data_IF_827326393257
#
_entry.id   IF_827326393257
#
_cell.length_a   1.000
_cell.length_b   1.000
_cell.length_c   1.000
_cell.angle_alpha   90.00
_cell.angle_beta   90.00
_cell.angle_gamma   90.00
#
_symmetry.space_group_name_H-M   'P 1'
#
loop_
_entity.id
_entity.type
_entity.pdbx_description
1 polymer ?
#
# COMPACT_ATOMS: atom_id res chain seq x y z
N UNK A 1 -4.75 -25.61 30.81
CA UNK A 1 -5.14 -24.14 30.44
C UNK A 1 -4.98 -23.04 29.76
N UNK A 2 -5.78 -22.81 28.56
CA UNK A 2 -5.00 -22.34 27.44
C UNK A 2 -5.07 -20.83 27.95
N UNK A 3 -3.49 -20.09 28.04
CA UNK A 3 -3.59 -18.60 28.13
C UNK A 3 -4.31 -17.95 27.24
N UNK A 4 -5.32 -17.19 27.92
CA UNK A 4 -6.23 -16.40 27.23
C UNK A 4 -5.15 -15.33 26.01
N UNK A 5 -5.95 -15.15 25.04
CA UNK A 5 -5.02 -14.28 23.66
C UNK A 5 -4.87 -13.19 24.54
N UNK A 6 -3.91 -12.53 24.50
CA UNK A 6 -3.29 -11.07 25.11
C UNK A 6 -3.71 -10.49 23.70
N UNK A 7 -5.04 -9.66 23.62
CA UNK A 7 -5.00 -8.52 22.96
C UNK A 7 -4.62 -7.65 23.13
N UNK A 8 -4.14 -6.90 21.86
CA UNK A 8 -3.47 -5.58 22.06
C UNK A 8 -4.10 -4.32 20.64
N UNK A 9 -3.88 -3.40 21.18
CA UNK A 9 -3.90 -1.99 19.81
C UNK A 9 -3.27 -2.54 18.89
N UNK A 10 -2.82 -2.53 18.06
CA UNK A 10 -2.01 -2.71 16.66
C UNK A 10 -2.26 -1.19 16.18
N UNK A 11 -3.50 -0.66 15.62
CA UNK A 11 -3.21 0.78 15.11
C UNK A 11 -4.56 1.44 15.85
N UNK A 12 -4.36 2.92 15.63
CA UNK A 12 -5.72 4.04 15.86
C UNK A 12 -6.26 4.59 15.05
N UNK A 13 -6.76 4.96 14.40
CA UNK A 13 -7.06 5.97 13.04
C UNK A 13 -8.39 6.47 13.65
N UNK A 14 -8.77 6.78 14.33
CA UNK A 14 -9.14 8.05 15.04
C UNK A 14 -9.55 7.33 16.37
N UNK A 15 -10.32 8.69 17.22
CA UNK A 15 -10.33 8.48 18.21
C UNK A 15 -11.18 7.02 19.32
N UNK A 16 -12.37 7.16 18.09
CA UNK A 16 -13.41 5.80 18.11
C UNK A 16 -13.57 5.00 17.05
N UNK A 17 -12.12 4.73 16.45
CA UNK A 17 -12.07 3.89 15.42
C UNK A 17 -10.54 2.93 16.07
N UNK A 18 -10.46 2.01 16.61
CA UNK A 18 -9.20 1.19 16.42
C UNK A 18 -9.19 0.05 16.06
N UNK A 19 -7.92 -0.96 15.50
CA UNK A 19 -7.72 -2.33 15.44
C UNK A 19 -6.74 -2.77 16.56
N UNK A 20 -7.52 -4.19 16.75
CA UNK A 20 -7.21 -4.88 18.00
C UNK A 20 -6.58 -6.19 16.94
N UNK A 21 -5.55 -6.75 17.99
CA UNK A 21 -5.62 -8.12 17.55
C UNK A 21 -4.76 -9.10 18.50
N UNK A 22 -4.99 -10.25 18.61
CA UNK A 22 -4.47 -11.05 19.36
C UNK A 22 -3.20 -12.02 18.93
N UNK A 23 -1.73 -12.39 18.70
CA UNK A 23 -1.63 -13.60 18.30
C UNK A 23 -2.04 -14.93 19.00
N UNK A 24 -1.73 -15.74 17.80
CA UNK A 24 -1.80 -17.19 18.28
C UNK A 24 -0.69 -17.63 17.30
N UNK A 25 -0.44 -19.04 17.95
CA UNK A 25 0.47 -19.97 16.79
C UNK A 25 -0.74 -21.47 16.81
N UNK A 26 -0.43 -21.38 15.50
CA UNK A 26 -1.30 -22.51 14.96
C UNK A 26 -0.42 -23.06 13.60
N UNK A 27 0.07 -24.74 14.32
CA UNK A 27 0.98 -25.67 13.40
C UNK A 27 2.49 -24.52 13.46
N UNK A 28 2.68 -24.14 14.57
CA UNK A 28 3.82 -23.37 14.77
C UNK A 28 4.04 -22.31 13.63
N UNK A 29 2.84 -21.86 12.72
CA UNK A 29 3.30 -20.77 12.64
C UNK A 29 2.77 -19.56 12.99
N UNK A 30 2.76 -18.70 13.46
CA UNK A 30 2.60 -17.15 13.94
C UNK A 30 1.44 -16.71 12.93
N UNK A 31 0.23 -16.51 13.97
CA UNK A 31 -1.21 -15.89 13.33
C UNK A 31 -2.08 -14.81 14.40
N UNK A 32 -2.48 -13.97 13.09
CA UNK A 32 -3.22 -12.82 14.39
C UNK A 32 -4.70 -13.11 14.10
N UNK A 33 -5.68 -13.10 15.12
CA UNK A 33 -6.60 -12.71 15.11
C UNK A 33 -6.74 -11.15 15.12
N UNK A 34 -7.69 -10.65 13.88
CA UNK A 34 -7.74 -9.22 14.19
C UNK A 34 -9.10 -8.62 13.91
N UNK A 35 -9.64 -7.61 15.11
CA UNK A 35 -10.56 -6.71 15.08
C UNK A 35 -10.67 -5.57 14.72
N UNK A 36 -11.80 -4.72 14.97
CA UNK A 36 -12.05 -3.68 14.57
C UNK A 36 -13.09 -3.33 15.83
N UNK A 37 -12.54 -2.24 16.82
CA UNK A 37 -13.54 -1.89 17.64
C UNK A 37 -13.92 -0.28 17.50
N UNK A 38 -14.89 -0.01 17.16
CA UNK A 38 -15.63 1.25 16.47
C UNK A 38 -16.78 1.94 17.76
N UNK A 39 -16.89 3.02 17.79
CA UNK A 39 -17.80 3.77 18.93
C UNK A 39 -18.99 3.53 17.66
N UNK A 40 -19.87 3.59 17.86
CA UNK A 40 -21.08 3.56 16.71
C UNK A 40 -22.51 4.01 17.23
N UNK A 41 -22.98 4.95 16.68
CA UNK A 41 -24.15 5.81 16.90
C UNK A 41 -25.51 5.20 16.45
N UNK A 42 -25.48 3.62 16.87
CA UNK A 42 -26.47 2.60 16.86
C UNK A 42 -27.82 3.60 17.33
N UNK A 43 -29.28 3.63 16.84
CA UNK A 43 -30.21 3.73 17.11
C UNK A 43 -30.52 5.15 17.36
N UNK A 44 -30.60 5.99 16.00
CA UNK A 44 -30.43 7.40 16.26
C UNK A 44 -32.23 7.90 15.97
N UNK A 45 -33.06 7.78 16.99
CA UNK A 45 -34.50 8.63 16.38
C UNK A 45 -34.44 9.61 16.05
N UNK A 46 -35.00 10.10 15.01
CA UNK A 46 -35.36 11.51 14.31
C UNK A 46 -35.35 12.58 14.87
N UNK A 47 -36.03 12.67 16.16
CA UNK A 47 -36.64 13.55 17.26
C UNK A 47 -36.15 13.07 18.52
N UNK A 48 -34.97 12.43 19.07
CA UNK A 48 -34.49 12.03 20.11
C UNK A 48 -33.45 12.63 20.40
N UNK A 49 -32.95 12.79 22.18
CA UNK A 49 -31.72 12.93 22.20
C UNK A 49 -30.65 12.46 21.81
N UNK A 50 -29.70 12.41 21.29
CA UNK A 50 -28.32 12.15 20.92
C UNK A 50 -27.91 10.65 21.62
N UNK A 51 -27.95 9.58 21.31
CA UNK A 51 -27.73 8.53 21.54
C UNK A 51 -26.78 8.38 22.18
N UNK A 52 -25.93 7.60 23.23
CA UNK A 52 -24.70 8.07 23.85
C UNK A 52 -23.79 6.77 22.91
N UNK A 53 -22.57 7.10 22.13
CA UNK A 53 -21.69 6.46 21.38
C UNK A 53 -21.88 4.32 21.75
N UNK A 54 -22.11 3.77 21.07
CA UNK A 54 -21.48 2.01 21.89
C UNK A 54 -20.74 1.49 20.96
N UNK A 55 -20.09 0.90 21.92
CA UNK A 55 -18.62 0.19 21.28
C UNK A 55 -19.45 -1.08 20.04
N UNK A 56 -18.82 -1.16 19.27
CA UNK A 56 -19.35 -2.19 18.44
C UNK A 56 -17.33 -2.95 17.97
N UNK A 57 -17.60 -4.29 18.11
CA UNK A 57 -16.53 -5.09 17.62
C UNK A 57 -17.09 -5.99 16.54
N UNK A 58 -16.16 -5.38 15.48
CA UNK A 58 -16.63 -6.36 14.08
C UNK A 58 -14.96 -7.07 14.28
N UNK A 59 -14.90 -8.41 14.30
CA UNK A 59 -14.32 -9.05 14.37
C UNK A 59 -14.00 -10.04 13.21
N UNK A 60 -12.53 -10.49 12.39
CA UNK A 60 -11.96 -11.13 11.45
C UNK A 60 -12.63 -12.68 11.32
N UNK A 61 -13.42 -13.21 10.78
CA UNK A 61 -13.63 -14.78 11.01
C UNK A 61 -12.62 -15.48 11.17
N UNK A 62 -11.16 -15.19 10.34
CA UNK A 62 -10.15 -16.04 10.40
C UNK A 62 -9.44 -15.19 10.93
N UNK A 63 -7.72 -16.59 11.57
CA UNK A 63 -6.94 -15.66 11.81
C UNK A 63 -5.77 -15.08 11.07
N UNK A 64 -5.60 -14.27 10.45
CA UNK A 64 -4.38 -13.67 9.40
C UNK A 64 -3.05 -13.97 9.86
N UNK A 65 -2.30 -14.57 8.81
CA UNK A 65 -0.62 -14.83 8.98
C UNK A 65 0.40 -13.69 9.32
N UNK A 66 0.78 -14.19 9.98
CA UNK A 66 2.13 -12.57 10.45
C UNK A 66 2.77 -11.69 9.24
N UNK A 67 2.76 -11.11 8.55
CA UNK A 67 3.24 -10.08 7.56
C UNK A 67 4.74 -9.67 8.02
N UNK A 68 5.43 -9.75 6.80
CA UNK A 68 6.71 -8.74 7.80
C UNK A 68 6.18 -7.37 7.23
N UNK A 69 6.99 -6.47 8.24
CA UNK A 69 6.39 -5.01 8.13
C UNK A 69 6.85 -4.71 7.12
N UNK A 70 6.17 -2.99 6.73
CA UNK A 70 6.02 -2.22 5.59
C UNK A 70 8.01 -2.13 5.56
N UNK A 71 8.54 -1.87 6.50
CA UNK A 71 9.94 -1.49 6.40
C UNK A 71 10.78 -3.05 6.51
N UNK A 72 10.42 -3.89 6.72
CA UNK A 72 11.12 -5.13 6.43
C UNK A 72 11.15 -5.36 5.21
N UNK A 73 9.55 -5.06 4.36
CA UNK A 73 9.16 -5.29 2.62
C UNK A 73 10.08 -4.53 1.89
N UNK A 74 10.30 -3.26 2.61
CA UNK A 74 10.78 -2.03 1.90
C UNK A 74 12.61 -2.48 1.68
N UNK A 75 13.49 -3.08 2.54
CA UNK A 75 14.47 -3.36 3.01
C UNK A 75 14.97 -4.58 1.80
N UNK A 76 13.76 -5.65 1.73
CA UNK A 76 14.27 -6.49 0.69
C UNK A 76 13.80 -6.70 -0.83
N UNK A 77 12.85 -5.23 -0.83
CA UNK A 77 12.85 -5.02 -2.50
C UNK A 77 13.90 -3.68 -2.99
N UNK A 78 13.82 -3.24 -4.41
CA UNK A 78 14.00 -2.79 -5.33
C UNK A 78 13.12 -2.51 -6.54
N UNK A 79 12.77 -0.64 -7.04
CA UNK A 79 12.55 -0.80 -7.83
C UNK A 79 13.22 -0.46 -8.98
N UNK A 80 13.18 -1.41 -10.18
CA UNK A 80 14.41 -0.79 -11.20
C UNK A 80 13.33 -0.87 -12.74
N UNK A 81 13.89 -0.09 -13.40
CA UNK A 81 12.74 0.49 -14.45
C UNK A 81 14.07 -1.17 -15.79
N UNK A 82 12.87 -1.55 -16.36
CA UNK A 82 13.16 -2.26 -17.65
C UNK A 82 14.40 -1.07 -18.32
N UNK A 83 15.32 -1.73 -19.10
CA UNK A 83 15.80 -0.89 -20.39
C UNK A 83 15.31 -0.83 -21.05
N UNK A 84 14.88 0.44 -21.51
CA UNK A 84 14.55 1.24 -22.70
C UNK A 84 13.14 1.45 -23.13
N UNK A 85 12.52 2.93 -23.38
CA UNK A 85 10.91 2.97 -23.81
C UNK A 85 10.86 3.79 -22.64
N UNK A 86 9.39 4.48 -22.80
CA UNK A 86 8.09 4.95 -22.17
C UNK A 86 7.84 3.97 -20.84
N UNK A 87 8.26 3.76 -19.45
CA UNK A 87 7.65 2.76 -18.93
C UNK A 87 6.20 2.49 -18.82
N UNK A 88 5.56 0.82 -19.64
CA UNK A 88 4.19 0.47 -18.65
C UNK A 88 4.74 -0.11 -17.80
N UNK A 89 5.80 -0.18 -17.45
CA UNK A 89 5.58 -1.34 -16.59
C UNK A 89 7.15 -1.39 -15.37
N UNK A 90 7.37 -1.76 -14.32
CA UNK A 90 8.56 -1.66 -13.39
C UNK A 90 9.22 -3.23 -13.19
N UNK A 91 10.02 -3.40 -12.80
CA UNK A 91 10.43 -4.49 -12.24
C UNK A 91 10.77 -4.83 -10.52
N UNK A 92 9.70 -5.01 -10.16
CA UNK A 92 9.93 -5.13 -8.26
C UNK A 92 10.99 -6.43 -8.07
N UNK A 93 12.24 -6.54 -7.54
CA UNK A 93 13.17 -6.92 -7.64
C UNK A 93 13.90 -7.27 -6.45
N UNK A 94 13.56 -8.81 -5.88
CA UNK A 94 13.70 -8.94 -4.29
C UNK A 94 15.36 -9.14 -4.35
N UNK A 95 15.82 -8.32 -3.40
CA UNK A 95 17.06 -8.33 -3.26
C UNK A 95 17.52 -8.66 -1.29
N UNK A 96 16.60 -9.49 -1.04
CA UNK A 96 16.59 -10.21 0.09
C UNK A 96 17.07 -11.41 0.48
N UNK A 97 17.66 -12.03 1.07
CA UNK A 97 17.91 -13.51 1.52
C UNK A 97 16.83 -14.51 1.07
N UNK A 98 15.66 -14.46 1.40
CA UNK A 98 14.65 -14.78 1.75
C UNK A 98 13.21 -14.51 0.25
N UNK A 99 12.48 -14.66 0.04
CA UNK A 99 11.19 -15.14 -0.78
C UNK A 99 10.08 -13.74 -0.41
N UNK A 100 9.90 -13.33 -1.00
CA UNK A 100 9.12 -11.88 -0.18
C UNK A 100 7.51 -12.65 -1.24
N UNK A 101 6.26 -12.21 -0.36
CA UNK A 101 5.48 -12.32 -0.13
C UNK A 101 4.50 -10.85 -0.61
N UNK A 102 4.25 -11.45 -1.77
CA UNK A 102 3.34 -10.12 -2.13
C UNK A 102 1.71 -10.41 -2.46
N UNK A 103 0.76 -9.40 -2.24
CA UNK A 103 -0.24 -9.38 -2.20
C UNK A 103 -0.58 -8.74 -3.30
N UNK A 104 -2.11 -8.99 -4.02
CA UNK A 104 -2.17 -8.18 -5.50
C UNK A 104 -2.35 -6.67 -5.18
N UNK A 105 -3.51 -6.09 -4.34
CA UNK A 105 -3.30 -4.99 -3.31
C UNK A 105 -1.96 -4.29 -3.19
N UNK A 106 -0.84 -4.77 -3.16
CA UNK A 106 0.39 -4.41 -2.74
C UNK A 106 1.02 -4.49 -3.47
N UNK A 107 0.68 -4.73 -4.82
CA UNK A 107 1.54 -4.55 -6.46
C UNK A 107 1.23 -3.55 -6.89
N UNK A 108 0.78 -2.05 -6.63
CA UNK A 108 0.41 -1.14 -6.91
C UNK A 108 1.58 0.10 -7.04
N UNK A 109 2.16 0.40 -8.69
CA UNK A 109 3.21 0.90 -8.28
C UNK A 109 2.73 1.99 -9.66
N UNK A 110 2.58 3.31 -8.80
CA UNK A 110 2.57 4.67 -9.74
C UNK A 110 4.26 4.65 -10.53
N UNK A 111 4.01 5.58 -11.36
CA UNK A 111 5.01 6.59 -11.44
C UNK A 111 5.04 7.99 -11.41
N UNK A 112 5.75 8.71 -10.68
CA UNK A 112 5.16 9.81 -10.70
C UNK A 112 5.67 11.11 -11.21
N UNK A 113 5.49 11.97 -12.04
CA UNK A 113 5.94 12.69 -12.57
C UNK A 113 6.14 14.60 -11.91
N UNK A 114 7.47 14.43 -11.86
CA UNK A 114 7.62 15.71 -11.25
C UNK A 114 8.70 16.90 -11.71
N UNK A 115 8.98 18.04 -11.63
CA UNK A 115 9.91 18.95 -11.88
C UNK A 115 11.66 18.24 -11.99
N UNK A 116 12.29 19.00 -12.62
CA UNK A 116 13.82 18.42 -12.26
C UNK A 116 14.51 18.49 -11.16
N UNK A 117 15.10 17.82 -10.54
CA UNK A 117 15.26 17.88 -9.46
C UNK A 117 14.69 17.82 -7.91
N UNK A 118 13.63 17.33 -8.10
CA UNK A 118 12.44 17.29 -6.96
C UNK A 118 12.53 15.85 -6.77
N UNK A 119 12.57 16.10 -5.23
CA UNK A 119 12.87 15.17 -4.44
C UNK A 119 11.68 14.36 -3.24
N UNK A 120 10.53 15.69 -3.17
CA UNK A 120 9.89 15.57 -2.39
C UNK A 120 8.45 16.01 -2.74
N UNK A 121 7.95 15.56 -3.10
CA UNK A 121 6.04 15.00 -3.42
C UNK A 121 4.83 14.66 -2.87
N UNK A 122 3.96 15.00 -3.65
CA UNK A 122 2.81 14.48 -2.83
C UNK A 122 1.80 13.67 -3.98
N UNK A 123 1.02 12.59 -3.73
CA UNK A 123 0.17 12.32 -4.68
C UNK A 123 -1.45 11.62 -4.06
N UNK A 124 -2.27 11.75 -4.58
CA UNK A 124 -3.58 11.31 -4.11
C UNK A 124 -3.31 9.20 -5.17
N UNK A 125 -3.78 8.87 -3.88
CA UNK A 125 -3.99 7.22 -4.40
C UNK A 125 -5.12 6.58 -3.77
N UNK A 126 -6.19 6.38 -4.45
CA UNK A 126 -7.16 5.60 -4.11
C UNK A 126 -7.26 4.30 -4.72
N UNK A 127 -7.55 2.71 -4.24
CA UNK A 127 -7.62 1.25 -4.79
C UNK A 127 -8.43 0.91 -4.20
N UNK A 128 -9.80 0.07 -4.90
CA UNK A 128 -10.62 -0.58 -3.98
C UNK A 128 -9.89 -2.20 -4.82
N UNK A 129 -8.74 -2.34 -4.03
CA UNK A 129 -8.13 -3.55 -4.09
C UNK A 129 -9.04 -4.79 -3.83
N UNK A 130 -8.67 -5.83 -4.56
CA UNK A 130 -9.45 -7.33 -4.73
C UNK A 130 -8.37 -7.88 -4.02
N UNK A 131 -8.94 -8.68 -2.53
CA UNK A 131 -8.26 -8.87 -1.46
C UNK A 131 -8.27 -10.35 -2.00
N UNK A 132 -7.20 -11.29 -2.31
CA UNK A 132 -7.23 -12.71 -2.83
C UNK A 132 -5.81 -12.94 -3.24
N UNK A 133 -5.54 -12.74 -4.07
CA UNK A 133 -4.08 -13.50 -4.64
C UNK A 133 -2.63 -12.97 -3.95
N UNK A 134 -1.53 -14.06 -4.02
CA UNK A 134 -0.41 -13.47 -3.10
C UNK A 134 0.57 -14.22 -4.41
N UNK A 135 1.53 -12.98 -4.73
CA UNK A 135 2.24 -13.47 -5.55
C UNK A 135 3.84 -13.16 -4.84
N UNK A 136 4.88 -14.69 -5.44
CA UNK A 136 5.67 -14.84 -4.42
C UNK A 136 6.97 -14.38 -5.45
N UNK A 137 7.78 -13.48 -4.70
CA UNK A 137 8.66 -13.02 -5.54
C UNK A 137 10.35 -13.53 -5.09
N UNK A 138 10.91 -14.58 -5.36
CA UNK A 138 12.02 -15.42 -5.46
C UNK A 138 13.42 -14.66 -4.84
N UNK A 139 14.31 -15.12 -3.64
CA UNK A 139 15.14 -14.26 -3.46
C UNK A 139 15.87 -14.46 -4.81
N UNK A 140 16.56 -13.22 -4.66
CA UNK A 140 17.62 -12.60 -6.41
C UNK A 140 16.65 -12.27 -7.36
N UNK A 141 15.23 -12.93 -7.42
CA UNK A 141 14.10 -12.72 -8.44
C UNK A 141 13.55 -11.07 -8.60
N UNK A 142 12.94 -11.00 -9.41
CA UNK A 142 11.96 -10.30 -10.36
C UNK A 142 10.63 -10.37 -10.49
N UNK A 143 9.59 -9.52 -10.38
CA UNK A 143 8.32 -9.61 -11.06
C UNK A 143 8.18 -8.38 -11.86
N UNK A 144 7.52 -8.10 -13.16
CA UNK A 144 7.67 -7.55 -14.07
C UNK A 144 5.58 -7.16 -13.62
N UNK A 145 5.61 -5.57 -13.35
CA UNK A 145 4.57 -5.38 -12.86
C UNK A 145 3.81 -4.14 -13.69
N UNK A 146 2.56 -3.75 -14.00
CA UNK A 146 2.61 -2.47 -14.96
C UNK A 146 2.49 -1.34 -13.87
N UNK A 147 2.73 -0.34 -14.50
CA UNK A 147 3.04 1.25 -13.64
C UNK A 147 1.90 2.40 -14.31
N UNK A 148 0.93 2.97 -13.36
CA UNK A 148 0.50 3.96 -13.68
C UNK A 148 1.04 5.31 -13.98
N UNK A 149 0.80 5.86 -14.55
CA UNK A 149 1.59 7.22 -14.34
C UNK A 149 0.93 8.50 -14.29
N UNK A 150 1.22 9.10 -13.01
CA UNK A 150 0.38 10.32 -12.62
C UNK A 150 1.05 11.23 -12.15
N UNK A 151 0.82 12.50 -12.17
CA UNK A 151 1.54 13.98 -11.90
C UNK A 151 1.48 14.54 -10.62
N UNK A 152 2.54 14.56 -9.99
CA UNK A 152 2.38 14.84 -8.40
C UNK A 152 1.18 16.39 -8.09
N UNK A 153 0.53 15.94 -6.58
CA UNK A 153 -0.60 16.97 -6.56
C UNK A 153 -0.16 18.92 -6.78
N UNK A 154 -0.62 19.38 -7.63
CA UNK A 154 -0.82 20.77 -7.95
C UNK A 154 0.49 20.55 -9.30
N UNK A 155 0.86 19.98 -9.89
CA UNK A 155 2.03 20.12 -10.57
C UNK A 155 0.99 20.14 -11.87
N UNK A 156 1.62 21.20 -12.82
CA UNK A 156 0.83 20.99 -14.28
C UNK A 156 2.03 20.94 -15.24
N UNK A 157 1.59 19.84 -16.11
CA UNK A 157 2.29 19.13 -17.20
C UNK A 157 2.42 20.38 -18.46
N UNK A 158 3.78 20.71 -18.63
CA UNK A 158 3.77 21.62 -19.82
C UNK A 158 4.87 20.79 -20.74
N UNK A 159 5.42 21.06 -22.08
CA UNK A 159 6.02 20.34 -22.58
C UNK A 159 7.66 20.78 -22.28
N UNK A 160 8.55 19.95 -22.01
CA UNK A 160 10.03 20.05 -21.33
C UNK A 160 10.69 18.98 -20.80
N UNK A 161 11.33 19.28 -19.78
CA UNK A 161 12.22 18.19 -18.74
C UNK A 161 11.38 18.05 -17.98
N UNK A 162 11.40 16.94 -17.07
CA UNK A 162 10.75 16.36 -16.24
C UNK A 162 11.64 14.91 -15.29
N UNK A 163 11.00 14.67 -14.19
CA UNK A 163 11.64 13.22 -13.61
C UNK A 163 10.54 12.31 -13.36
N UNK A 164 10.61 11.03 -13.53
CA UNK A 164 9.61 9.97 -13.34
C UNK A 164 10.33 9.24 -11.67
N UNK A 165 9.63 9.35 -11.04
CA UNK A 165 9.67 8.71 -10.13
C UNK A 165 8.65 7.39 -9.47
N UNK A 166 9.26 6.12 -9.37
CA UNK A 166 8.56 4.92 -9.16
C UNK A 166 8.15 4.77 -7.76
N UNK A 167 7.25 4.63 -7.57
CA UNK A 167 6.64 4.45 -5.96
C UNK A 167 6.08 3.17 -5.94
N UNK A 168 6.26 2.19 -4.98
CA UNK A 168 5.15 0.96 -4.95
C UNK A 168 4.56 1.56 -3.73
N UNK A 169 3.27 2.00 -3.56
CA UNK A 169 2.33 2.45 -2.87
C UNK A 169 2.20 1.85 -1.80
N UNK A 170 1.97 0.72 -1.40
CA UNK A 170 1.76 -0.19 0.36
C UNK A 170 2.98 -0.50 0.70
N UNK A 171 4.19 0.06 0.09
CA UNK A 171 5.99 -0.18 1.10
C UNK A 171 5.97 1.20 0.82
N UNK A 172 6.22 2.10 0.29
CA UNK A 172 6.00 3.58 -0.34
C UNK A 172 7.89 3.28 0.02
N UNK A 173 8.11 2.18 -0.91
CA UNK A 173 9.75 2.04 -1.57
C UNK A 173 9.69 2.40 -2.55
N UNK A 174 10.74 3.48 -2.98
CA UNK A 174 10.62 4.76 -4.00
C UNK A 174 12.21 3.89 -5.06
N UNK A 175 12.14 3.97 -6.07
CA UNK A 175 13.07 3.61 -7.13
C UNK A 175 13.43 4.51 -7.11
N UNK A 176 14.69 4.59 -8.49
CA UNK A 176 15.81 5.23 -8.92
C UNK A 176 14.75 6.36 -9.87
N UNK A 177 14.83 7.70 -9.99
CA UNK A 177 14.26 8.18 -10.58
C UNK A 177 14.97 8.33 -11.83
N UNK A 178 14.26 8.70 -12.97
CA UNK A 178 14.53 8.48 -14.75
C UNK A 178 14.34 10.04 -15.03
N UNK A 179 15.13 10.51 -15.99
CA UNK A 179 14.75 11.92 -16.33
C UNK A 179 13.30 10.91 -17.62
N UNK A 180 12.48 12.34 -17.91
CA UNK A 180 11.27 12.45 -19.06
C UNK A 180 11.32 13.78 -19.58
N UNK A 181 11.64 13.42 -20.96
CA UNK A 181 11.53 14.63 -21.78
C UNK A 181 9.87 14.39 -22.14
N UNK A 182 8.79 15.28 -21.64
CA UNK A 182 7.47 15.61 -21.73
C UNK A 182 7.61 16.31 -23.27
N UNK A 183 6.45 15.68 -23.85
CA UNK A 183 6.25 16.23 -25.34
C UNK A 183 4.38 16.34 -25.42
N UNK A 184 3.71 17.08 -25.73
CA UNK A 184 2.50 17.49 -26.51
C UNK A 184 1.83 16.41 -26.54
N UNK A 185 2.44 15.45 -26.89
CA UNK A 185 1.32 13.92 -27.54
C UNK A 185 1.69 13.16 -26.52
N UNK A 186 2.75 13.30 -25.60
CA UNK A 186 2.21 12.83 -24.25
C UNK A 186 1.63 13.15 -23.40
N UNK A 187 1.79 14.40 -23.32
CA UNK A 187 0.74 15.22 -22.06
C UNK A 187 -0.95 14.64 -22.93
N UNK A 188 -1.18 14.88 -24.04
CA UNK A 188 -2.66 14.46 -24.60
C UNK A 188 -2.68 12.53 -24.07
N UNK A 189 -1.79 12.00 -24.64
CA UNK A 189 -2.11 10.70 -24.14
C UNK A 189 -2.29 10.49 -22.45
N UNK A 190 -1.83 11.20 -21.54
CA UNK A 190 -1.83 11.34 -20.03
C UNK A 190 -3.28 12.03 -19.78
N UNK A 191 -3.42 12.70 -20.48
CA UNK A 191 -5.43 13.42 -20.20
C UNK A 191 -6.16 12.95 -20.86
N UNK A 192 -6.21 12.18 -21.91
CA UNK A 192 -7.15 11.55 -22.47
C UNK A 192 -7.52 10.37 -21.68
#
# INVERSE_FOLDING_TARGET
MGACPFWRVLRRYSPDSVVVGSPETVHGERRWWLGQLQLAYLDQEPDGPPAAPRPVVMMDPQPHPVRASRAERRRALELRWPSSGFPSSIEIVNRGSAPVELWSSELAVLAVVTGPGTAEFSFGYSDYGVLGETVTVPSGGSLLVPVRVITASGAALVPGSFELHPVLVDSGLLGEAVPLEVTSELIARLQG
#
